data_IF_023918029305
#
_entry.id   IF_023918029305
#
_cell.length_a   1.000
_cell.length_b   1.000
_cell.length_c   1.000
_cell.angle_alpha   90.00
_cell.angle_beta   90.00
_cell.angle_gamma   90.00
#
_symmetry.space_group_name_H-M   'P 1'
#
loop_
_entity.id
_entity.type
_entity.pdbx_description
1 polymer ?
#
# COMPACT_ATOMS: atom_id res chain seq x y z
N UNK A 1 -24.82 -35.12 -10.05
CA UNK A 1 -23.72 -34.00 -10.59
C UNK A 1 -22.51 -34.06 -9.69
N UNK A 2 -21.77 -34.14 -10.15
CA UNK A 2 -20.22 -34.05 -9.37
C UNK A 2 -20.05 -32.86 -10.48
N UNK A 3 -19.66 -31.74 -9.85
CA UNK A 3 -18.72 -30.53 -10.37
C UNK A 3 -17.61 -31.07 -10.46
N UNK A 4 -16.47 -30.67 -11.63
CA UNK A 4 -15.38 -31.47 -11.97
C UNK A 4 -14.36 -30.00 -11.39
N UNK A 5 -13.91 -30.32 -10.66
CA UNK A 5 -12.98 -29.04 -9.55
C UNK A 5 -12.10 -28.93 -10.32
N UNK A 6 -11.51 -29.65 -10.91
CA UNK A 6 -10.40 -29.11 -12.36
C UNK A 6 -10.53 -28.26 -13.58
N UNK A 7 -10.57 -27.28 -13.81
CA UNK A 7 -10.66 -26.56 -14.70
C UNK A 7 -9.91 -26.20 -15.18
N UNK A 8 -9.23 -27.20 -16.42
CA UNK A 8 -7.83 -26.54 -17.00
C UNK A 8 -7.88 -25.62 -17.67
N UNK A 9 -8.38 -25.00 -18.10
CA UNK A 9 -8.64 -23.58 -18.71
C UNK A 9 -8.20 -22.27 -17.60
N UNK A 10 -8.54 -22.31 -16.08
CA UNK A 10 -8.09 -21.69 -15.04
C UNK A 10 -6.71 -21.72 -14.40
N UNK A 11 -6.25 -23.07 -14.97
CA UNK A 11 -4.88 -23.51 -14.34
C UNK A 11 -4.33 -22.92 -15.56
N UNK A 12 -4.19 -22.92 -16.67
CA UNK A 12 -3.49 -22.60 -17.92
C UNK A 12 -3.35 -21.05 -17.84
N UNK A 13 -4.75 -20.60 -17.65
CA UNK A 13 -4.39 -18.83 -17.62
C UNK A 13 -3.48 -18.15 -16.54
N UNK A 14 -3.71 -19.29 -15.14
CA UNK A 14 -2.64 -18.75 -13.97
C UNK A 14 -1.16 -19.00 -14.17
N UNK A 15 -0.86 -19.97 -14.98
CA UNK A 15 0.15 -20.57 -15.16
C UNK A 15 0.94 -19.63 -16.61
N UNK A 16 0.38 -19.47 -17.57
CA UNK A 16 0.82 -18.23 -18.91
C UNK A 16 0.60 -16.65 -17.70
N UNK A 17 0.08 -16.70 -17.39
CA UNK A 17 0.27 -14.81 -16.09
C UNK A 17 1.67 -14.95 -15.41
N UNK A 18 1.50 -16.22 -14.60
CA UNK A 18 2.82 -16.35 -14.06
C UNK A 18 4.13 -16.30 -14.76
N UNK A 19 4.34 -17.13 -16.29
CA UNK A 19 5.57 -17.08 -16.94
C UNK A 19 5.18 -15.52 -18.10
N UNK A 20 4.14 -15.00 -17.77
CA UNK A 20 4.23 -14.01 -18.41
C UNK A 20 5.06 -13.01 -17.36
N UNK A 21 4.80 -13.03 -16.04
CA UNK A 21 5.56 -12.24 -14.83
C UNK A 21 6.83 -12.50 -15.34
N UNK A 22 7.19 -13.99 -15.21
CA UNK A 22 8.31 -14.45 -15.16
C UNK A 22 9.55 -13.81 -16.35
N UNK A 23 8.75 -13.70 -17.52
CA UNK A 23 8.91 -13.20 -18.66
C UNK A 23 9.32 -11.46 -18.90
N UNK A 24 8.36 -10.65 -18.24
CA UNK A 24 8.86 -9.75 -18.01
C UNK A 24 9.89 -9.05 -17.17
N UNK A 25 9.91 -10.20 -15.83
CA UNK A 25 11.26 -10.24 -14.94
C UNK A 25 12.47 -10.13 -15.80
N UNK A 26 12.20 -11.03 -16.54
CA UNK A 26 13.81 -11.54 -17.35
C UNK A 26 13.68 -9.85 -18.59
N UNK A 27 13.00 -9.63 -18.76
CA UNK A 27 13.23 -8.39 -20.07
C UNK A 27 13.95 -7.55 -19.76
N UNK A 28 13.38 -6.79 -18.70
CA UNK A 28 13.57 -5.82 -18.24
C UNK A 28 14.20 -5.68 -16.42
N UNK A 29 15.06 -6.38 -15.87
CA UNK A 29 15.39 -6.12 -15.10
C UNK A 29 15.52 -4.53 -14.16
N UNK A 30 15.80 -3.61 -15.21
CA UNK A 30 15.80 -2.77 -14.56
C UNK A 30 14.42 -1.96 -14.17
N UNK A 31 13.04 -2.18 -14.50
CA UNK A 31 12.00 -1.87 -14.42
C UNK A 31 11.91 -2.61 -12.92
N UNK A 32 12.05 -4.46 -12.96
CA UNK A 32 11.79 -4.93 -11.64
C UNK A 32 12.72 -4.47 -10.98
N UNK A 33 13.74 -4.04 -10.45
CA UNK A 33 14.38 -3.16 -9.66
C UNK A 33 13.96 -1.77 -9.51
N UNK A 34 13.32 -1.12 -9.97
CA UNK A 34 12.50 0.23 -10.16
C UNK A 34 11.41 0.11 -8.87
N UNK A 35 10.45 -0.90 -9.43
CA UNK A 35 9.38 -1.41 -8.62
C UNK A 35 9.54 -1.81 -7.04
N UNK A 36 11.32 -2.60 -7.34
CA UNK A 36 11.30 -3.43 -5.84
C UNK A 36 11.98 -2.18 -5.02
N UNK A 37 12.81 -1.19 -5.70
CA UNK A 37 12.92 0.13 -4.72
C UNK A 37 11.82 0.86 -4.35
N UNK A 38 11.40 1.01 -5.37
CA UNK A 38 9.48 2.09 -4.93
C UNK A 38 9.31 1.56 -4.02
N UNK A 39 8.86 -0.29 -3.70
CA UNK A 39 8.29 -0.58 -2.73
C UNK A 39 9.12 -0.85 -1.23
N UNK A 40 10.54 -0.53 -1.06
CA UNK A 40 11.34 -0.33 0.22
C UNK A 40 11.44 0.81 0.11
N UNK A 41 11.11 1.94 -0.52
CA UNK A 41 11.06 3.38 -0.55
C UNK A 41 9.48 3.26 0.39
N UNK A 42 8.89 3.03 -0.33
CA UNK A 42 7.49 2.86 0.71
C UNK A 42 7.54 2.60 2.34
N UNK A 43 8.22 1.15 1.98
CA UNK A 43 8.02 0.67 3.43
C UNK A 43 8.88 1.26 4.30
N UNK A 44 10.06 2.02 3.96
CA UNK A 44 10.52 3.28 4.93
C UNK A 44 9.81 4.71 5.29
N UNK A 45 9.43 5.14 4.05
CA UNK A 45 8.85 6.11 4.57
C UNK A 45 7.73 5.91 5.79
N UNK A 46 6.93 4.93 5.55
CA UNK A 46 5.75 4.21 6.59
C UNK A 46 6.55 4.27 7.61
N UNK A 47 7.38 3.62 7.99
CA UNK A 47 8.30 3.03 9.22
C UNK A 47 8.84 4.44 10.05
N UNK A 48 9.41 4.87 9.11
CA UNK A 48 9.40 6.81 9.56
C UNK A 48 8.29 7.42 9.62
N UNK A 49 7.28 7.55 8.92
CA UNK A 49 5.86 7.94 9.26
C UNK A 49 5.04 7.64 10.59
N UNK A 50 5.95 6.15 11.10
CA UNK A 50 5.27 5.22 12.20
C UNK A 50 6.42 6.12 13.12
N UNK A 51 7.09 6.36 13.16
CA UNK A 51 8.31 6.89 14.02
C UNK A 51 7.79 8.49 14.61
N UNK A 52 7.34 8.74 13.82
CA UNK A 52 7.00 10.56 13.86
C UNK A 52 5.31 10.71 14.63
N UNK A 53 4.71 9.42 14.64
CA UNK A 53 3.66 9.28 15.09
C UNK A 53 3.70 9.09 16.64
N UNK A 54 4.76 8.19 16.80
CA UNK A 54 4.78 7.93 18.63
C UNK A 54 5.53 9.36 19.01
N UNK A 55 6.19 9.95 18.46
CA UNK A 55 7.57 11.13 18.74
C UNK A 55 5.66 12.59 19.21
N UNK A 56 5.18 12.61 17.86
CA UNK A 56 3.80 13.58 18.18
C UNK A 56 3.02 13.38 19.11
N UNK A 57 2.73 12.00 19.84
CA UNK A 57 2.08 11.71 20.90
C UNK A 57 2.93 12.06 22.49
N UNK A 58 4.49 12.45 22.00
CA UNK A 58 5.27 12.42 23.10
C UNK A 58 5.93 11.62 23.85
N UNK A 59 5.90 9.82 23.21
CA UNK A 59 6.49 8.85 22.98
C UNK A 59 7.58 8.38 22.53
N UNK A 60 9.09 8.40 23.09
CA UNK A 60 10.15 7.92 22.48
C UNK A 60 10.31 6.77 22.18
N UNK A 61 10.77 6.06 20.96
CA UNK A 61 10.76 5.07 20.60
C UNK A 61 12.06 4.78 19.43
N UNK A 62 13.16 3.82 20.06
CA UNK A 62 14.09 3.72 18.49
C UNK A 62 13.68 4.04 17.48
N UNK A 63 14.31 4.69 16.51
CA UNK A 63 13.60 3.88 15.03
C UNK A 63 13.73 2.95 15.05
N UNK A 64 14.90 2.01 14.84
CA UNK A 64 14.79 0.33 15.12
C UNK A 64 13.83 -0.12 15.42
N UNK A 65 13.24 0.31 16.61
CA UNK A 65 11.94 -0.64 17.01
C UNK A 65 10.71 -0.16 16.31
N UNK A 66 10.94 0.89 15.55
CA UNK A 66 9.37 1.70 14.72
C UNK A 66 9.44 0.82 13.54
N UNK A 67 10.75 0.22 12.88
CA UNK A 67 10.98 -0.30 11.53
C UNK A 67 10.49 -1.86 11.71
N UNK A 68 11.06 -2.44 12.81
CA UNK A 68 10.57 -3.62 13.22
C UNK A 68 9.03 -3.65 13.75
N UNK A 69 8.79 -2.74 14.49
CA UNK A 69 7.25 -3.34 14.52
C UNK A 69 6.17 -3.00 13.13
N UNK A 70 6.66 -1.91 11.86
CA UNK A 70 6.27 -1.74 10.90
C UNK A 70 6.52 -3.30 10.17
N UNK A 71 7.76 -3.38 10.09
CA UNK A 71 7.83 -4.91 9.17
C UNK A 71 6.86 -5.76 9.61
N UNK A 72 6.96 -6.40 11.29
CA UNK A 72 6.00 -7.57 11.32
C UNK A 72 4.64 -7.40 11.21
N UNK A 73 4.08 -5.96 11.88
CA UNK A 73 2.75 -5.78 11.86
C UNK A 73 2.30 -6.01 10.02
N UNK A 74 3.03 -5.30 9.25
CA UNK A 74 2.71 -5.67 7.72
C UNK A 74 2.63 -6.74 7.31
N UNK A 75 3.71 -7.42 7.72
CA UNK A 75 4.02 -9.30 7.19
C UNK A 75 2.73 -9.72 7.64
N UNK A 76 2.32 -9.53 8.73
CA UNK A 76 0.85 -10.23 9.48
C UNK A 76 -0.30 -9.92 8.55
N UNK A 77 -0.11 -8.63 8.59
CA UNK A 77 -1.63 -8.17 7.94
C UNK A 77 -1.76 -8.80 6.29
N UNK A 78 -0.16 -8.67 5.60
CA UNK A 78 -0.14 -8.90 4.09
C UNK A 78 -1.14 -10.23 4.03
N UNK A 79 -0.20 -11.49 5.35
CA UNK A 79 -1.31 -12.65 5.41
C UNK A 79 -3.12 -12.75 5.61
N UNK A 80 -3.12 -11.86 6.23
CA UNK A 80 -4.96 -11.72 6.34
C UNK A 80 -5.95 -11.49 5.12
N UNK A 81 -4.78 -11.24 4.13
CA UNK A 81 -6.01 -11.19 2.84
C UNK A 81 -7.12 -10.04 2.68
N UNK A 82 -7.36 -9.34 3.67
CA UNK A 82 -8.56 -8.55 3.86
C UNK A 82 -8.14 -7.38 3.31
N UNK A 83 -8.95 -6.78 2.55
CA UNK A 83 -9.29 -5.56 1.37
C UNK A 83 -9.41 -4.75 2.25
N UNK A 84 -8.13 -3.59 2.36
CA UNK A 84 -8.74 -2.31 3.44
C UNK A 84 -8.10 -2.45 4.71
N UNK A 85 -8.12 -4.10 5.07
CA UNK A 85 -7.01 -4.09 6.62
C UNK A 85 -6.79 -3.14 7.94
N UNK A 86 -8.80 -2.73 7.66
CA UNK A 86 -8.74 -1.93 8.83
C UNK A 86 -9.30 -2.82 9.77
N UNK A 87 -8.79 -2.19 11.07
CA UNK A 87 -8.89 -3.20 12.33
C UNK A 87 -7.30 -4.10 12.55
N UNK A 88 -7.11 -4.62 11.29
CA UNK A 88 -5.73 -5.88 11.67
C UNK A 88 -4.43 -5.30 11.65
N UNK A 89 -4.26 -4.46 10.71
CA UNK A 89 -2.93 -3.62 10.78
C UNK A 89 -2.76 -2.91 12.47
N UNK A 90 -3.86 -2.28 13.00
CA UNK A 90 -3.85 -1.14 14.26
C UNK A 90 -3.89 -2.74 15.37
N UNK A 91 -4.17 -3.42 15.09
CA UNK A 91 -4.28 -4.78 16.41
C UNK A 91 -3.26 -5.75 16.21
N UNK A 92 -2.01 -5.27 15.10
CA UNK A 92 -0.92 -5.64 15.14
C UNK A 92 -0.06 -5.12 15.97
N UNK A 93 -0.06 -4.15 14.81
CA UNK A 93 0.85 -2.22 15.66
C UNK A 93 0.95 -2.58 17.34
N UNK A 94 -0.56 -2.30 17.58
CA UNK A 94 -0.79 -2.41 19.00
C UNK A 94 0.00 -3.16 19.50
N UNK A 95 -0.33 -4.65 19.39
CA UNK A 95 0.46 -6.12 20.22
C UNK A 95 1.72 -6.13 19.60
N UNK A 96 2.70 -5.75 18.71
CA UNK A 96 3.86 -5.81 18.17
C UNK A 96 4.12 -4.44 19.44
N UNK A 97 4.01 -3.54 19.75
CA UNK A 97 4.37 -2.24 20.32
C UNK A 97 4.40 -2.50 21.83
N UNK A 98 3.53 -3.33 22.03
CA UNK A 98 3.28 -3.91 23.44
C UNK A 98 4.10 -4.52 23.50
N UNK A 99 4.48 -6.03 23.23
CA UNK A 99 5.61 -6.29 23.03
C UNK A 99 7.06 -5.77 23.15
N UNK A 100 7.14 -4.84 22.77
CA UNK A 100 8.26 -3.75 22.75
C UNK A 100 8.30 -2.92 23.89
N UNK A 101 7.02 -3.21 24.85
CA UNK A 101 7.10 -2.12 26.46
C UNK A 101 6.39 -0.88 26.04
N UNK A 102 5.90 -1.01 25.02
CA UNK A 102 5.00 1.23 24.59
C UNK A 102 3.77 0.44 25.32
N UNK A 103 3.03 1.46 26.15
CA UNK A 103 2.24 1.29 26.61
C UNK A 103 0.63 1.66 25.62
N UNK A 104 -0.16 0.20 25.95
CA UNK A 104 -1.25 0.38 24.76
C UNK A 104 -1.85 1.26 24.78
N UNK A 105 -2.03 2.28 25.42
CA UNK A 105 -2.76 3.52 24.78
C UNK A 105 -1.91 4.61 24.26
N UNK A 106 -0.65 4.36 24.03
CA UNK A 106 0.12 4.91 23.47
C UNK A 106 0.43 4.39 22.27
N UNK A 107 0.07 3.11 21.93
CA UNK A 107 0.70 2.50 20.56
C UNK A 107 -0.70 2.50 19.74
N UNK A 108 -2.06 2.49 20.27
CA UNK A 108 -3.52 2.62 19.86
C UNK A 108 -3.59 4.13 19.35
N UNK A 109 -2.62 4.95 20.16
CA UNK A 109 -3.15 6.71 19.53
C UNK A 109 -2.28 6.78 18.66
N UNK A 110 -0.95 5.84 18.25
CA UNK A 110 -0.08 6.58 17.60
C UNK A 110 -0.30 5.70 16.15
N UNK A 111 -0.71 4.19 16.63
CA UNK A 111 -1.54 3.64 15.28
C UNK A 111 -2.91 3.77 14.41
N UNK A 112 -3.55 5.17 15.18
CA UNK A 112 -4.71 5.41 14.60
C UNK A 112 -4.00 7.11 13.59
N UNK A 113 -3.13 7.62 14.93
CA UNK A 113 -2.54 9.02 14.02
C UNK A 113 -1.53 8.91 12.69
N UNK A 114 -0.98 7.11 12.60
CA UNK A 114 -0.27 6.81 11.81
C UNK A 114 -1.09 6.72 10.13
N UNK A 115 -2.51 5.77 10.63
CA UNK A 115 -3.25 5.91 9.59
C UNK A 115 -4.19 7.28 9.21
N UNK A 116 -4.08 8.12 10.16
CA UNK A 116 -4.87 9.51 9.59
C UNK A 116 -3.65 9.86 8.68
N UNK A 117 -2.72 9.71 8.85
CA UNK A 117 -1.39 10.74 8.13
C UNK A 117 -1.29 9.58 6.56
N UNK A 118 -1.31 8.05 6.72
CA UNK A 118 -0.68 7.77 5.72
C UNK A 118 -1.99 6.89 4.69
N UNK A 119 -3.32 7.09 5.10
CA UNK A 119 -4.97 6.98 4.54
C UNK A 119 -5.28 7.61 4.31
N UNK A 120 -5.95 8.67 5.44
CA UNK A 120 -6.64 9.93 4.59
C UNK A 120 -5.93 11.09 4.04
N UNK A 121 -5.01 10.87 4.07
CA UNK A 121 -3.82 12.52 3.68
C UNK A 121 -4.03 11.87 2.06
N UNK A 122 -3.45 10.69 1.77
CA UNK A 122 -3.20 10.45 0.34
C UNK A 122 -4.84 10.58 -0.79
N UNK A 123 -5.76 10.14 -0.07
CA UNK A 123 -7.43 10.08 -0.67
C UNK A 123 -7.25 11.25 -0.88
N UNK A 124 -8.21 12.58 -0.70
CA UNK A 124 -8.04 14.14 -0.81
C UNK A 124 -7.60 14.20 -1.63
N UNK A 125 -5.75 14.45 -1.36
CA UNK A 125 -5.19 14.71 -2.65
C UNK A 125 -4.98 14.13 -4.15
N UNK A 126 -4.89 12.57 -4.06
CA UNK A 126 -5.49 11.59 -5.12
C UNK A 126 -6.59 12.43 -6.07
N UNK A 127 -8.22 12.70 -4.89
CA UNK A 127 -8.98 13.13 -5.75
C UNK A 127 -9.11 14.33 -6.21
N UNK A 128 -8.52 15.68 -5.42
CA UNK A 128 -8.13 16.65 -6.27
C UNK A 128 -7.08 17.11 -7.27
N UNK A 129 -6.03 16.07 -7.16
CA UNK A 129 -5.11 16.04 -8.64
C UNK A 129 -6.27 15.08 -10.04
N UNK A 130 -7.09 13.87 -9.48
CA UNK A 130 -7.43 12.98 -10.75
C UNK A 130 -8.80 14.59 -11.39
N UNK A 131 -9.26 15.25 -10.46
CA UNK A 131 -10.23 15.92 -10.89
C UNK A 131 -9.91 17.40 -11.34
N UNK A 132 -8.37 17.82 -10.84
CA UNK A 132 -7.84 18.84 -12.09
C UNK A 132 -7.27 17.91 -13.39
N UNK A 133 -6.57 16.92 -13.33
CA UNK A 133 -6.64 15.94 -14.75
C UNK A 133 -7.80 15.74 -16.21
N UNK A 134 -9.34 15.18 -14.84
CA UNK A 134 -9.97 15.30 -16.04
C UNK A 134 -10.96 16.44 -16.58
N UNK A 135 -10.68 17.85 -15.49
CA UNK A 135 -10.82 18.80 -16.47
C UNK A 135 -10.01 19.09 -17.23
N UNK A 136 -8.77 18.93 -17.44
CA UNK A 136 -7.70 19.25 -18.60
C UNK A 136 -7.63 17.73 -19.21
N UNK A 137 -8.36 16.81 -19.72
CA UNK A 137 -9.08 15.98 -20.38
C UNK A 137 -10.00 16.65 -21.25
N UNK A 138 -11.13 17.03 -20.79
CA UNK A 138 -12.39 17.13 -21.30
C UNK A 138 -11.98 18.32 -22.24
N UNK A 139 -11.17 19.16 -21.97
CA UNK A 139 -10.75 20.11 -22.36
C UNK A 139 -10.18 19.91 -23.83
N UNK A 140 -9.08 19.01 -23.87
CA UNK A 140 -8.54 18.70 -24.87
C UNK A 140 -9.16 17.87 -25.82
N UNK A 141 -10.20 16.93 -25.22
CA UNK A 141 -11.29 15.98 -26.35
C UNK A 141 -11.79 17.33 -27.33
N UNK A 142 -12.68 18.11 -26.36
CA UNK A 142 -13.43 19.43 -26.82
C UNK A 142 -13.02 20.15 -28.17
N UNK A 143 -11.74 20.37 -27.76
CA UNK A 143 -10.82 21.22 -28.93
C UNK A 143 -10.63 20.16 -30.47
N UNK A 144 -10.00 18.82 -29.86
CA UNK A 144 -9.91 18.15 -31.01
C UNK A 144 -10.84 17.91 -31.48
N UNK A 145 -12.16 18.00 -31.11
CA UNK A 145 -13.41 17.47 -31.84
C UNK A 145 -13.77 18.79 -32.76
N UNK A 146 -13.61 19.61 -32.37
CA UNK A 146 -13.93 21.37 -33.03
C UNK A 146 -12.72 21.37 -33.94
N UNK A 147 -11.40 20.75 -34.00
CA UNK A 147 -10.66 20.70 -35.30
C UNK A 147 -10.80 19.67 -36.08
N UNK A 148 -11.45 18.77 -35.76
CA UNK A 148 -11.68 17.82 -36.92
C UNK A 148 -12.94 17.77 -37.74
N UNK A 149 -14.04 18.54 -37.43
CA UNK A 149 -14.82 19.36 -37.96
C UNK A 149 -14.94 20.53 -39.01
N UNK A 150 -13.77 20.90 -39.02
CA UNK A 150 -13.31 22.25 -40.01
C UNK A 150 -13.19 21.45 -41.05
#
# INVERSE_FOLDING_TARGET
ARRNLYDARRVRGGVDDFYRALALARTAPGRVLISFGCSLVRLGSDAVALYFAYRAIGYDIAPGSALLIFIVSTSVATLAAVPGQIGVMETVLALMSAALGVPLPVAVGASLLFRLISFWLPIPFGYAFAWHLQRRAERCLIQKRVIAGS
#
